data_IF_009811790356
#
_entry.id   IF_009811790356
#
_cell.length_a   1.000
_cell.length_b   1.000
_cell.length_c   1.000
_cell.angle_alpha   90.00
_cell.angle_beta   90.00
_cell.angle_gamma   90.00
#
_symmetry.space_group_name_H-M   'P 1'
#
loop_
_entity.id
_entity.type
_entity.pdbx_description
1 polymer ?
#
# COMPACT_ATOMS: atom_id res chain seq x y z
N UNK A 1 9.26 9.91 15.00
CA UNK A 1 10.17 9.20 14.07
C UNK A 1 10.27 7.69 14.33
N UNK A 2 10.37 6.67 13.08
CA UNK A 2 10.49 5.29 13.62
C UNK A 2 12.01 4.79 14.09
N UNK A 3 12.42 4.37 15.26
CA UNK A 3 13.04 4.33 15.96
C UNK A 3 14.51 3.74 14.52
N UNK A 4 15.73 3.58 15.32
CA UNK A 4 16.93 3.77 14.13
C UNK A 4 16.77 1.82 13.95
N UNK A 5 15.80 1.28 13.02
CA UNK A 5 15.56 -0.22 12.75
C UNK A 5 16.59 -0.08 11.45
N UNK A 6 17.35 -1.32 11.24
CA UNK A 6 18.23 -1.62 10.23
C UNK A 6 17.66 -2.77 9.36
N UNK A 7 17.59 -3.21 8.14
CA UNK A 7 16.93 -4.03 7.41
C UNK A 7 17.88 -4.88 6.55
N UNK A 8 18.27 -5.70 5.77
CA UNK A 8 16.92 -5.74 4.66
C UNK A 8 15.84 -6.61 5.69
N UNK A 9 14.74 -6.38 5.48
CA UNK A 9 13.33 -6.87 6.31
C UNK A 9 12.89 -7.60 4.63
N UNK A 10 12.33 -9.09 5.20
CA UNK A 10 11.39 -10.10 3.68
C UNK A 10 9.91 -9.60 3.93
N UNK A 11 9.47 -8.96 4.72
CA UNK A 11 8.00 -8.63 4.63
C UNK A 11 7.57 -7.35 5.28
N UNK A 12 7.07 -6.37 4.24
CA UNK A 12 6.53 -5.02 5.03
C UNK A 12 4.39 -4.92 4.41
N UNK A 13 4.22 -4.71 5.98
CA UNK A 13 3.07 -5.17 6.05
C UNK A 13 2.59 -3.15 6.57
N UNK A 14 1.61 -2.91 5.39
CA UNK A 14 1.18 -1.45 5.87
C UNK A 14 -0.55 -1.56 6.19
N UNK A 15 -0.58 -1.22 7.50
CA UNK A 15 -1.92 -1.14 7.70
C UNK A 15 -2.22 0.37 8.99
N UNK A 16 -2.09 1.04 8.29
CA UNK A 16 -2.03 2.75 9.34
C UNK A 16 -3.23 3.65 8.82
N UNK A 17 -2.41 4.96 8.91
CA UNK A 17 -2.84 5.84 8.42
C UNK A 17 -3.15 6.08 6.55
N UNK A 18 -3.98 6.31 6.32
CA UNK A 18 -4.36 5.99 4.83
C UNK A 18 -3.70 7.21 4.12
N UNK A 19 -4.06 8.40 4.50
CA UNK A 19 -3.28 9.30 4.35
C UNK A 19 -1.59 9.46 4.20
N UNK A 20 -1.12 8.35 4.74
CA UNK A 20 0.52 8.64 5.25
C UNK A 20 0.84 6.80 3.80
N UNK A 21 -0.31 6.50 3.64
CA UNK A 21 0.45 5.14 3.38
C UNK A 21 1.95 4.75 2.14
N UNK A 22 1.16 6.33 1.12
CA UNK A 22 2.40 6.34 0.23
C UNK A 22 3.81 6.90 1.04
N UNK A 23 3.93 7.47 2.10
CA UNK A 23 5.03 7.96 3.00
C UNK A 23 5.63 6.65 3.30
N UNK A 24 4.59 5.69 4.11
CA UNK A 24 5.11 4.45 4.62
C UNK A 24 6.10 3.72 3.68
N UNK A 25 5.55 3.42 2.36
CA UNK A 25 5.77 2.86 1.41
C UNK A 25 7.43 3.12 0.67
N UNK A 26 7.40 4.78 0.45
CA UNK A 26 8.64 5.06 0.35
C UNK A 26 9.39 5.24 1.36
N UNK A 27 9.03 5.56 2.82
CA UNK A 27 10.39 5.37 3.65
C UNK A 27 10.95 3.98 3.86
N UNK A 28 9.85 2.52 3.82
CA UNK A 28 10.37 1.01 4.16
C UNK A 28 10.65 0.66 2.81
N UNK A 29 10.68 1.04 1.42
CA UNK A 29 10.98 0.12 0.67
C UNK A 29 12.76 0.20 0.65
N UNK A 30 13.45 1.28 0.63
CA UNK A 30 14.89 0.92 0.78
C UNK A 30 15.32 0.09 2.28
N UNK A 31 14.32 -0.23 2.82
CA UNK A 31 15.00 -1.36 4.06
C UNK A 31 14.31 -2.47 3.47
N UNK A 32 13.77 -2.78 2.24
CA UNK A 32 13.18 -4.23 1.99
C UNK A 32 14.22 -4.93 1.25
N UNK A 33 14.68 -6.08 1.38
CA UNK A 33 15.38 -6.74 0.01
C UNK A 33 14.90 -6.87 -1.25
N UNK A 34 15.21 -7.03 -2.05
CA UNK A 34 15.00 -7.35 -3.44
C UNK A 34 14.30 -8.99 -3.22
N UNK A 35 13.01 -9.36 -3.58
CA UNK A 35 12.04 -10.05 -3.55
C UNK A 35 11.51 -10.21 -2.37
N UNK A 36 11.55 -9.25 -1.07
CA UNK A 36 10.53 -9.23 -0.11
C UNK A 36 8.79 -9.18 -0.92
N UNK A 37 8.21 -9.39 0.15
CA UNK A 37 6.87 -9.32 0.24
C UNK A 37 6.33 -7.80 0.77
N UNK A 38 5.55 -7.46 0.15
CA UNK A 38 4.82 -6.06 0.02
C UNK A 38 3.38 -5.97 0.58
N UNK A 39 2.43 -6.04 1.67
CA UNK A 39 1.54 -6.17 1.73
C UNK A 39 0.43 -4.94 2.26
N UNK A 40 -0.67 -4.60 1.84
CA UNK A 40 -1.13 -3.08 2.13
C UNK A 40 -3.11 -3.73 2.35
N UNK A 41 -3.32 -3.09 3.72
CA UNK A 41 -4.54 -3.46 3.87
C UNK A 41 -5.81 -2.06 3.40
N UNK A 42 -6.81 -2.74 3.53
CA UNK A 42 -7.90 -2.09 2.75
C UNK A 42 -8.02 -1.44 1.24
N UNK A 43 -7.28 -1.25 0.31
CA UNK A 43 -6.99 -0.80 -0.95
C UNK A 43 -8.38 -1.17 -1.67
N UNK A 44 -9.35 -1.46 -1.38
CA UNK A 44 -10.43 -1.62 -1.98
C UNK A 44 -11.74 -0.35 -1.33
N UNK A 45 -11.68 -0.56 0.06
CA UNK A 45 -11.63 0.20 0.95
C UNK A 45 -13.66 1.12 1.51
N UNK A 46 -13.89 -0.21 0.93
CA UNK A 46 -15.64 -0.83 1.24
C UNK A 46 -16.25 -0.33 0.01
N UNK A 47 -15.06 -0.61 -0.96
CA UNK A 47 -15.55 -0.37 -2.86
C UNK A 47 -15.90 0.82 -3.28
N UNK A 48 -15.55 1.57 -2.59
CA UNK A 48 -15.41 3.69 -2.66
C UNK A 48 -13.95 3.53 -3.55
N UNK A 49 -13.20 2.90 -3.26
CA UNK A 49 -11.90 2.72 -3.91
C UNK A 49 -12.00 2.49 -5.61
N UNK A 50 -12.45 1.08 -5.38
CA UNK A 50 -12.86 0.34 -6.95
C UNK A 50 -14.01 1.61 -7.67
N UNK A 51 -14.88 2.26 -6.87
CA UNK A 51 -16.15 3.10 -7.47
C UNK A 51 -17.25 1.99 -7.36
N UNK A 52 -17.22 0.58 -6.96
CA UNK A 52 -18.55 -0.08 -6.33
C UNK A 52 -19.55 0.39 -5.11
N UNK A 53 -18.65 1.54 -4.58
CA UNK A 53 -19.65 2.32 -3.57
C UNK A 53 -19.41 4.42 -4.38
N UNK A 54 -20.52 5.09 -3.80
CA UNK A 54 -20.26 6.23 -4.33
C UNK A 54 -18.72 7.00 -3.08
N UNK A 55 -18.21 7.79 -3.91
CA UNK A 55 -17.39 8.67 -3.27
C UNK A 55 -17.88 9.48 -2.12
N UNK A 56 -17.78 8.90 -0.60
CA UNK A 56 -17.64 9.55 0.45
C UNK A 56 -17.29 10.81 0.98
N UNK A 57 -16.45 11.64 -0.10
CA UNK A 57 -15.41 13.16 0.00
C UNK A 57 -14.70 12.88 1.45
N UNK A 58 -14.24 11.50 2.04
CA UNK A 58 -13.07 11.23 2.91
C UNK A 58 -11.68 11.76 2.35
N UNK A 59 -11.18 12.58 2.61
CA UNK A 59 -9.64 12.48 2.42
C UNK A 59 -9.06 10.99 2.43
N UNK A 60 -9.11 9.87 3.30
CA UNK A 60 -8.80 8.28 3.04
C UNK A 60 -9.39 8.03 1.37
N UNK A 61 -10.25 8.25 0.99
CA UNK A 61 -10.71 7.31 -0.34
C UNK A 61 -9.95 7.98 -1.47
N UNK A 62 -9.59 9.68 -1.40
CA UNK A 62 -8.82 10.25 -2.13
C UNK A 62 -7.51 9.69 -2.08
N UNK A 63 -6.87 9.20 -0.71
CA UNK A 63 -5.74 9.05 -0.90
C UNK A 63 -5.32 7.09 -1.14
N UNK A 64 -6.28 7.06 -0.94
CA UNK A 64 -6.35 5.48 -1.25
C UNK A 64 -6.22 5.28 -2.43
N UNK A 65 -7.18 5.60 -3.84
CA UNK A 65 -7.06 6.21 -5.32
C UNK A 65 -5.73 6.69 -5.58
N UNK A 66 -5.24 7.56 -5.15
CA UNK A 66 -4.32 7.87 -5.59
C UNK A 66 -2.71 6.64 -5.36
N UNK A 67 -2.65 6.47 -4.01
CA UNK A 67 -2.02 5.15 -3.24
C UNK A 67 -2.13 4.12 -4.38
N UNK A 68 -2.95 3.40 -4.45
CA UNK A 68 -3.70 2.33 -5.53
C UNK A 68 -2.55 2.85 -6.76
N UNK A 69 -3.24 3.65 -7.39
CA UNK A 69 -2.51 4.29 -8.89
C UNK A 69 -0.95 3.99 -8.91
N UNK A 70 -0.20 4.52 -7.30
CA UNK A 70 1.32 4.75 -7.45
C UNK A 70 1.77 3.58 -7.36
N UNK A 71 1.22 2.34 -6.31
CA UNK A 71 1.12 1.06 -5.86
C UNK A 71 1.83 0.02 -6.97
N UNK A 72 0.26 0.30 -8.27
CA UNK A 72 0.12 -0.51 -8.99
C UNK A 72 1.46 -0.05 -10.08
N UNK A 73 1.79 1.18 -10.23
CA UNK A 73 2.55 1.64 -11.65
C UNK A 73 3.86 1.80 -10.97
N UNK A 74 4.53 1.37 -9.73
CA UNK A 74 5.58 1.62 -9.18
C UNK A 74 6.71 0.62 -9.84
N UNK A 75 7.61 1.23 -10.84
CA UNK A 75 8.58 0.05 -11.19
C UNK A 75 9.15 -0.76 -10.51
N UNK A 76 9.32 -0.06 -9.04
CA UNK A 76 10.28 -1.01 -7.64
C UNK A 76 9.22 -1.97 -7.53
N UNK A 77 8.28 -2.47 -8.26
CA UNK A 77 7.49 -3.45 -7.56
C UNK A 77 6.41 -4.32 -8.38
N UNK A 78 6.37 -5.62 -8.12
CA UNK A 78 5.33 -6.16 -8.93
C UNK A 78 3.99 -6.84 -7.94
N UNK A 79 3.34 -5.60 -8.45
CA UNK A 79 1.72 -5.39 -7.97
C UNK A 79 0.45 -5.91 -8.56
N UNK A 80 -0.43 -6.39 -7.65
CA UNK A 80 -1.66 -6.63 -7.58
C UNK A 80 -2.19 -6.02 -6.53
N UNK A 81 -4.40 -5.86 -6.46
CA UNK A 81 -5.08 -5.85 -5.42
C UNK A 81 -5.52 -6.99 -5.62
N UNK A 82 -5.44 -7.63 -4.25
CA UNK A 82 -6.02 -8.86 -4.48
C UNK A 82 -7.52 -8.68 -3.69
N UNK A 83 -8.78 -9.11 -4.14
CA UNK A 83 -10.34 -9.37 -3.35
C UNK A 83 -9.91 -9.71 -2.02
N UNK A 84 -9.18 -9.65 -1.71
CA UNK A 84 -9.25 -10.29 0.10
C UNK A 84 -9.66 -9.44 0.69
N UNK A 85 -10.67 -9.69 1.66
CA UNK A 85 -11.41 -8.75 2.42
C UNK A 85 -11.85 -7.31 2.12
N UNK A 86 -11.25 -6.25 2.78
CA UNK A 86 -11.30 -4.74 1.93
C UNK A 86 -10.04 -4.31 0.88
N UNK A 87 -9.55 -5.54 0.65
CA UNK A 87 -8.87 -5.05 -0.55
C UNK A 87 -7.35 -5.59 -0.20
N UNK A 88 -6.56 -6.45 -0.54
CA UNK A 88 -5.25 -6.43 0.17
C UNK A 88 -4.09 -5.96 -1.03
N UNK A 89 -3.58 -5.06 -1.36
CA UNK A 89 -2.40 -4.71 -1.66
C UNK A 89 -1.40 -6.02 -1.55
N UNK A 90 -1.01 -6.58 -2.77
CA UNK A 90 0.08 -7.61 -2.64
C UNK A 90 0.85 -7.02 -3.89
N UNK A 91 2.48 -6.76 -3.46
CA UNK A 91 3.63 -6.92 -4.37
C UNK A 91 4.97 -7.29 -3.84
N UNK A 92 5.93 -7.97 -4.78
CA UNK A 92 7.07 -8.03 -4.62
C UNK A 92 7.92 -7.29 -4.68
N UNK A 93 9.13 -7.00 -4.46
CA UNK A 93 10.16 -5.86 -4.65
C UNK A 93 11.18 -6.16 -5.92
N UNK A 94 11.45 -5.51 -6.98
CA UNK A 94 12.15 -5.87 -7.45
C UNK A 94 13.54 -5.85 -7.33
#
# INVERSE_FOLDING_TARGET
MLPSISGPFDVLFIDALKTEYQRYLDLSLPLLRTGATVLVDNLLWDGRASGSQPDDGRPDTAAIREFNRRFLSDPRLLATIAPLGDGVGFAVKR
#
